data_IF_812234814780
#
_entry.id   IF_812234814780
#
_cell.length_a   1.000
_cell.length_b   1.000
_cell.length_c   1.000
_cell.angle_alpha   90.00
_cell.angle_beta   90.00
_cell.angle_gamma   90.00
#
_symmetry.space_group_name_H-M   'P 1'
#
loop_
_entity.id
_entity.type
_entity.pdbx_description
1 polymer ?
#
# COMPACT_ATOMS: atom_id res chain seq x y z
N UNK A 1 4.44 25.26 -21.11
CA UNK A 1 4.17 24.13 -19.85
C UNK A 1 4.85 24.41 -18.45
N UNK A 2 4.11 24.07 -17.73
CA UNK A 2 4.77 24.37 -16.33
C UNK A 2 5.38 23.15 -16.28
N UNK A 3 6.63 23.35 -15.47
CA UNK A 3 7.20 22.65 -14.80
C UNK A 3 6.21 21.81 -13.95
N UNK A 4 6.87 20.52 -13.86
CA UNK A 4 6.19 19.79 -12.76
C UNK A 4 7.05 19.68 -11.56
N UNK A 5 8.05 20.55 -11.49
CA UNK A 5 8.47 20.88 -10.00
C UNK A 5 8.33 22.10 -9.61
N UNK A 6 7.12 22.41 -9.98
CA UNK A 6 6.50 23.99 -9.41
C UNK A 6 5.05 23.95 -8.87
N UNK A 7 4.16 22.24 -9.06
CA UNK A 7 3.28 22.32 -7.86
C UNK A 7 3.83 22.06 -6.43
N UNK A 8 3.45 22.62 -5.42
CA UNK A 8 3.80 22.95 -4.15
C UNK A 8 3.15 21.14 -3.51
N UNK A 9 3.95 20.48 -3.61
CA UNK A 9 3.55 19.17 -3.33
C UNK A 9 2.79 19.48 -1.26
N UNK A 10 1.75 18.76 -1.66
CA UNK A 10 1.17 18.86 -0.43
C UNK A 10 1.98 17.95 0.30
N UNK A 11 1.94 18.81 1.59
CA UNK A 11 2.39 17.53 2.76
C UNK A 11 2.51 16.71 2.80
N UNK A 12 3.18 15.81 2.51
CA UNK A 12 4.06 14.56 2.71
C UNK A 12 3.65 14.03 4.03
N UNK A 13 3.40 13.36 5.18
CA UNK A 13 3.66 13.07 6.16
C UNK A 13 4.19 11.60 5.83
N UNK A 14 5.39 11.51 6.32
CA UNK A 14 5.74 10.38 6.13
C UNK A 14 5.26 9.26 6.25
N UNK A 15 5.91 8.37 5.29
CA UNK A 15 4.98 7.33 4.68
C UNK A 15 5.77 5.82 4.78
N UNK A 16 6.68 5.70 5.69
CA UNK A 16 7.30 4.95 6.31
C UNK A 16 6.86 3.49 6.71
N UNK A 17 5.61 3.55 7.18
CA UNK A 17 4.29 2.78 7.34
C UNK A 17 4.18 1.85 6.20
N UNK A 18 3.52 2.65 4.79
CA UNK A 18 3.25 1.74 3.84
C UNK A 18 4.55 1.43 3.25
N UNK A 19 5.19 2.30 2.76
CA UNK A 19 6.66 1.55 2.53
C UNK A 19 7.02 0.50 2.93
N UNK A 20 7.02 0.46 4.38
CA UNK A 20 7.45 -1.07 4.88
C UNK A 20 6.67 -2.02 4.87
N UNK A 21 5.26 -1.94 4.32
CA UNK A 21 4.10 -2.94 4.05
C UNK A 21 4.14 -3.59 2.60
N UNK A 22 4.53 -2.14 1.78
CA UNK A 22 4.65 -2.49 0.55
C UNK A 22 6.06 -3.38 0.40
N UNK A 23 7.20 -2.83 0.82
CA UNK A 23 8.84 -3.67 0.77
C UNK A 23 8.45 -5.01 1.33
N UNK A 24 7.95 -5.25 2.43
CA UNK A 24 7.38 -6.36 3.40
C UNK A 24 7.36 -7.33 2.11
N UNK A 25 5.70 -6.92 1.61
CA UNK A 25 5.20 -7.66 0.43
C UNK A 25 6.02 -8.24 -0.92
N UNK A 26 7.11 -7.45 -0.94
CA UNK A 26 8.10 -7.41 -2.41
C UNK A 26 8.97 -8.36 -1.80
N UNK A 27 9.44 -8.46 -0.80
CA UNK A 27 10.57 -9.28 0.19
C UNK A 27 9.82 -11.02 -0.06
N UNK A 28 8.73 -10.84 0.57
CA UNK A 28 7.88 -12.18 0.68
C UNK A 28 7.71 -12.82 -0.69
N UNK A 29 7.29 -11.99 -1.94
CA UNK A 29 6.88 -12.10 -3.32
C UNK A 29 8.23 -12.59 -3.29
N UNK A 30 9.49 -11.95 -3.58
CA UNK A 30 10.68 -12.35 -4.21
C UNK A 30 11.28 -14.04 -3.68
N UNK A 31 11.16 -14.06 -1.99
CA UNK A 31 11.47 -15.31 -1.61
C UNK A 31 10.72 -16.16 -1.90
N UNK A 32 9.58 -15.99 -1.99
CA UNK A 32 8.28 -17.55 -2.65
C UNK A 32 8.91 -17.34 -4.32
N UNK A 33 9.35 -16.54 -5.13
CA UNK A 33 10.02 -16.56 -6.40
C UNK A 33 11.32 -17.12 -6.42
N UNK A 34 11.97 -17.08 -5.19
CA UNK A 34 13.42 -17.96 -5.60
C UNK A 34 13.79 -19.20 -5.76
N UNK A 35 14.37 -20.27 -6.39
CA UNK A 35 14.46 -21.23 -6.30
C UNK A 35 14.36 -22.06 -4.78
N UNK A 36 13.48 -22.67 -4.49
CA UNK A 36 13.22 -23.34 -2.93
C UNK A 36 11.81 -23.65 -3.18
N UNK A 37 11.44 -24.46 -1.95
CA UNK A 37 10.72 -25.15 -1.89
C UNK A 37 9.64 -24.85 -0.24
N UNK A 38 9.66 -23.45 -0.08
CA UNK A 38 9.41 -22.82 1.09
C UNK A 38 7.99 -23.75 2.09
N UNK A 39 7.23 -24.05 0.57
CA UNK A 39 5.76 -24.68 1.02
C UNK A 39 6.31 -26.66 1.51
N UNK A 40 7.57 -26.82 0.87
CA UNK A 40 7.79 -28.28 1.76
C UNK A 40 8.66 -28.41 3.28
N UNK A 41 8.68 -27.22 3.39
CA UNK A 41 9.84 -27.01 4.91
C UNK A 41 9.05 -27.81 6.00
N UNK A 42 7.73 -27.66 6.26
CA UNK A 42 6.56 -28.37 7.10
C UNK A 42 5.49 -28.04 6.56
N UNK A 43 4.60 -28.85 7.80
CA UNK A 43 2.96 -28.80 7.81
C UNK A 43 2.22 -27.65 8.12
N UNK A 44 3.06 -26.39 8.50
CA UNK A 44 2.61 -25.18 8.82
C UNK A 44 2.22 -24.76 7.26
N UNK A 45 2.79 -24.85 5.98
CA UNK A 45 2.46 -24.49 4.84
C UNK A 45 1.57 -25.58 4.17
N UNK A 46 0.88 -26.38 4.64
CA UNK A 46 0.31 -27.29 3.83
C UNK A 46 -1.13 -26.47 3.30
N UNK A 47 -1.53 -25.92 4.17
CA UNK A 47 -3.09 -24.92 3.79
C UNK A 47 -2.14 -23.68 2.72
N UNK A 48 -1.28 -23.48 2.84
CA UNK A 48 -1.20 -22.96 1.60
C UNK A 48 -1.09 -22.93 0.34
N UNK A 49 -0.13 -24.32 0.55
CA UNK A 49 -0.25 -24.98 -0.85
C UNK A 49 -1.44 -25.92 -1.32
N UNK A 50 -2.35 -26.34 -0.43
CA UNK A 50 -3.88 -26.50 -0.90
C UNK A 50 -4.69 -25.28 -1.94
N UNK A 51 -4.31 -24.42 -1.49
CA UNK A 51 -5.02 -23.23 -2.25
C UNK A 51 -4.80 -22.62 -3.21
N UNK A 52 -2.97 -22.46 -3.52
CA UNK A 52 -2.53 -22.63 -4.81
C UNK A 52 -1.13 -22.79 -4.42
N UNK A 53 -0.48 -23.39 -5.49
CA UNK A 53 0.91 -23.24 -5.54
C UNK A 53 2.22 -21.94 -5.25
N UNK A 54 3.21 -22.61 -4.19
CA UNK A 54 4.40 -21.48 -4.05
C UNK A 54 4.58 -19.87 -5.11
N UNK A 55 5.04 -20.81 -6.51
CA UNK A 55 4.70 -19.59 -7.75
C UNK A 55 3.40 -18.49 -8.47
N UNK A 56 2.40 -18.77 -7.53
CA UNK A 56 1.33 -18.22 -7.75
C UNK A 56 0.75 -17.32 -6.45
N UNK A 57 1.36 -17.94 -5.17
CA UNK A 57 1.72 -16.82 -4.05
C UNK A 57 2.87 -15.75 -4.68
N UNK A 58 3.92 -16.13 -5.02
CA UNK A 58 4.48 -15.10 -4.98
C UNK A 58 3.95 -14.08 -6.24
N UNK A 59 3.40 -14.44 -7.36
CA UNK A 59 2.73 -13.84 -8.14
C UNK A 59 1.44 -12.96 -7.62
N UNK A 60 0.68 -13.52 -7.04
CA UNK A 60 -0.22 -12.55 -6.05
C UNK A 60 0.16 -11.49 -4.97
N UNK A 61 1.08 -12.03 -4.62
CA UNK A 61 1.92 -10.95 -3.19
C UNK A 61 2.41 -9.61 -3.99
N UNK A 62 3.18 -10.48 -5.26
CA UNK A 62 4.44 -9.60 -6.12
C UNK A 62 3.88 -8.38 -6.80
N UNK A 63 2.22 -8.84 -7.46
CA UNK A 63 1.71 -7.83 -7.84
C UNK A 63 1.08 -6.79 -7.32
N UNK A 64 0.52 -7.37 -5.91
CA UNK A 64 0.04 -6.27 -5.10
C UNK A 64 0.80 -5.39 -4.71
N UNK A 65 2.52 -5.49 -4.17
CA UNK A 65 3.45 -4.89 -4.08
C UNK A 65 4.10 -3.95 -4.89
N UNK A 66 4.00 -4.75 -6.33
CA UNK A 66 4.25 -3.51 -7.44
C UNK A 66 3.38 -2.63 -7.41
N UNK A 67 2.24 -2.59 -7.69
CA UNK A 67 1.16 -1.78 -7.77
C UNK A 67 1.08 -0.49 -6.23
N UNK A 68 1.60 -1.23 -5.74
CA UNK A 68 1.51 -0.28 -3.87
C UNK A 68 2.85 0.61 -4.06
N UNK A 69 4.05 0.10 -4.47
CA UNK A 69 5.45 0.82 -4.95
C UNK A 69 5.06 1.95 -5.95
N UNK A 70 4.62 1.39 -7.01
CA UNK A 70 3.77 2.19 -8.23
C UNK A 70 3.30 3.62 -7.46
N UNK A 71 2.22 3.15 -6.76
CA UNK A 71 1.40 4.72 -5.90
C UNK A 71 2.34 5.08 -5.44
N UNK A 72 3.17 4.86 -4.38
CA UNK A 72 4.20 5.31 -3.47
C UNK A 72 5.07 6.41 -4.39
N UNK A 73 5.62 5.54 -5.35
CA UNK A 73 6.55 6.30 -6.48
C UNK A 73 5.69 7.44 -6.96
N UNK A 74 4.90 7.38 -7.50
CA UNK A 74 3.49 8.11 -8.02
C UNK A 74 3.57 9.34 -7.05
N UNK A 75 2.97 9.41 -6.00
CA UNK A 75 3.16 9.75 -4.83
C UNK A 75 2.68 11.77 -5.58
N UNK A 76 1.46 12.32 -5.20
CA UNK A 76 1.32 13.43 -4.93
C UNK A 76 1.27 14.43 -6.91
N UNK A 77 1.80 13.74 -7.99
CA UNK A 77 1.64 13.87 -9.36
C UNK A 77 0.20 13.11 -9.74
N UNK A 78 -0.39 12.90 -9.05
CA UNK A 78 -1.86 12.17 -9.99
C UNK A 78 -2.98 12.36 -8.88
N UNK A 79 -3.84 13.21 -9.23
CA UNK A 79 -5.42 13.25 -8.00
C UNK A 79 -5.76 11.87 -7.46
N UNK A 80 -5.60 10.65 -8.73
CA UNK A 80 -5.89 9.89 -7.70
C UNK A 80 -5.12 8.43 -7.03
N UNK A 81 -3.78 9.54 -6.88
CA UNK A 81 -2.81 8.31 -6.42
C UNK A 81 -3.13 8.42 -4.95
N UNK A 82 -3.73 9.25 -4.08
CA UNK A 82 -4.25 8.63 -2.28
C UNK A 82 -5.23 7.97 -2.39
N UNK A 83 -6.46 7.27 -3.67
CA UNK A 83 -7.27 6.18 -3.89
C UNK A 83 -6.66 5.35 -4.14
N UNK A 84 -5.90 5.20 -5.14
CA UNK A 84 -5.21 4.10 -5.46
C UNK A 84 -4.54 3.01 -4.11
N UNK A 85 -3.61 4.22 -2.83
CA UNK A 85 -2.60 4.29 -2.06
C UNK A 85 -3.99 3.38 -1.25
N UNK A 86 -5.11 4.41 -1.37
CA UNK A 86 -5.94 3.46 -0.06
C UNK A 86 -6.50 1.96 -0.27
N UNK A 87 -7.30 1.99 -1.98
CA UNK A 87 -7.32 0.35 -2.35
C UNK A 87 -6.44 -0.86 -2.03
N UNK A 88 -5.33 -0.37 -2.00
CA UNK A 88 -3.70 -1.08 -2.37
C UNK A 88 -3.81 -1.85 -0.67
N UNK A 89 -3.75 -0.72 0.20
CA UNK A 89 -3.43 -0.94 1.56
C UNK A 89 -4.57 -1.77 2.29
N UNK A 90 -6.13 -1.51 1.51
CA UNK A 90 -7.26 -2.33 1.67
C UNK A 90 -6.71 -3.78 1.67
N UNK A 91 -6.34 -3.76 0.19
CA UNK A 91 -6.20 -5.56 -0.34
C UNK A 91 -5.19 -6.29 0.57
N UNK A 92 -3.93 -5.56 0.80
CA UNK A 92 -3.01 -6.00 1.97
C UNK A 92 -3.31 -6.65 3.06
N UNK A 93 -4.38 -5.61 3.86
CA UNK A 93 -4.79 -5.80 4.63
C UNK A 93 -5.86 -6.85 4.86
N UNK A 94 -6.52 -6.90 3.79
CA UNK A 94 -7.26 -8.64 3.29
C UNK A 94 -6.23 -9.79 3.13
N UNK A 95 -5.25 -9.47 2.54
CA UNK A 95 -4.17 -10.70 2.28
C UNK A 95 -3.78 -11.13 3.51
N UNK A 96 -3.04 -9.86 3.86
CA UNK A 96 -2.44 -10.87 5.80
C UNK A 96 -3.54 -11.07 6.65
N UNK A 97 -4.64 -10.82 6.33
CA UNK A 97 -5.39 -11.01 7.25
C UNK A 97 -5.96 -12.60 7.51
N UNK A 98 -5.62 -12.98 5.81
CA UNK A 98 -5.75 -14.08 5.62
C UNK A 98 -5.09 -15.28 5.60
N UNK A 99 -3.54 -14.31 5.39
CA UNK A 99 -2.35 -15.41 5.34
C UNK A 99 -2.25 -16.07 6.96
N UNK A 100 -2.60 -14.84 7.97
CA UNK A 100 -2.86 -14.62 9.31
C UNK A 100 -3.61 -16.16 9.65
N UNK A 101 -4.70 -16.35 9.29
CA UNK A 101 -5.32 -17.16 9.60
C UNK A 101 -4.74 -19.10 8.90
N UNK A 102 -3.99 -18.00 7.83
CA UNK A 102 -3.54 -20.07 6.88
C UNK A 102 -2.18 -20.04 8.03
N UNK A 103 -1.80 -19.45 9.34
CA UNK A 103 -1.11 -19.79 9.80
C UNK A 103 -1.27 -20.41 11.38
N UNK A 104 -2.85 -20.45 11.46
CA UNK A 104 -3.78 -21.13 12.35
C UNK A 104 -3.00 -22.68 12.22
N UNK A 105 -2.72 -23.50 13.51
CA UNK A 105 -1.87 -24.59 13.56
C UNK A 105 -3.10 -25.57 14.44
N UNK A 106 -3.79 -26.08 13.98
CA UNK A 106 -5.47 -26.77 14.47
C UNK A 106 -4.48 -28.00 15.66
N UNK A 107 -3.60 -28.64 15.16
CA UNK A 107 -3.50 -29.57 15.81
C UNK A 107 -2.80 -29.35 17.74
N UNK A 108 -2.53 -28.19 17.78
CA UNK A 108 -1.68 -27.50 18.87
C UNK A 108 -2.91 -26.48 19.60
N UNK A 109 -3.67 -25.89 18.78
CA UNK A 109 -4.68 -24.83 19.04
C UNK A 109 -3.71 -23.81 18.76
N UNK A 110 -2.63 -23.16 18.49
CA UNK A 110 -2.28 -21.91 18.07
C UNK A 110 -1.81 -21.23 17.20
N UNK A 111 -1.39 -20.13 16.72
CA UNK A 111 -0.89 -19.57 15.85
C UNK A 111 0.59 -19.56 16.05
N UNK A 112 1.36 -19.97 14.70
CA UNK A 112 2.61 -19.53 14.27
C UNK A 112 3.07 -17.72 14.16
N UNK A 113 4.04 -18.31 14.72
CA UNK A 113 5.38 -16.70 14.33
C UNK A 113 4.84 -15.95 13.35
N UNK A 114 4.97 -16.85 11.91
CA UNK A 114 4.20 -16.08 10.62
C UNK A 114 2.65 -15.42 11.11
N UNK A 115 1.63 -16.25 11.53
CA UNK A 115 0.52 -15.11 12.08
C UNK A 115 0.37 -14.07 12.57
N UNK A 116 1.43 -14.14 13.82
CA UNK A 116 1.20 -12.44 14.29
C UNK A 116 2.05 -11.63 13.34
N UNK A 117 3.21 -11.84 12.81
CA UNK A 117 3.84 -10.67 11.62
C UNK A 117 2.51 -10.15 11.00
N UNK A 118 1.54 -11.40 9.78
CA UNK A 118 0.73 -11.18 9.01
C UNK A 118 -0.49 -10.11 9.23
N UNK A 119 -0.97 -10.63 10.77
CA UNK A 119 -1.73 -10.09 11.34
C UNK A 119 -1.22 -8.82 11.97
N UNK A 120 -0.22 -8.23 12.31
CA UNK A 120 0.56 -7.08 12.31
C UNK A 120 0.27 -6.19 11.42
N UNK A 121 1.23 -7.05 9.78
CA UNK A 121 0.62 -6.21 8.65
C UNK A 121 -0.31 -5.73 8.42
N UNK A 122 -1.67 -6.63 8.79
CA UNK A 122 -2.58 -5.96 8.20
C UNK A 122 -3.67 -5.06 8.84
N UNK A 123 -2.86 -4.71 10.57
CA UNK A 123 -3.53 -3.30 11.20
C UNK A 123 -2.52 -2.59 10.76
N UNK A 124 -1.11 -2.40 9.93
CA UNK A 124 -0.59 -1.75 9.33
C UNK A 124 -0.95 -0.91 8.20
N UNK A 125 -1.22 -1.68 7.12
CA UNK A 125 -2.35 -1.64 6.16
C UNK A 125 -3.63 -1.32 6.60
N UNK A 126 -4.74 -1.85 7.72
CA UNK A 126 -5.42 -0.75 7.68
C UNK A 126 -5.16 0.80 8.11
N UNK A 127 -4.31 0.84 8.69
CA UNK A 127 -3.69 2.39 9.22
C UNK A 127 -3.45 3.42 8.07
N UNK A 128 -2.95 2.64 7.38
CA UNK A 128 -2.64 3.06 6.12
C UNK A 128 -3.78 3.44 5.20
N UNK A 129 -4.48 2.81 4.88
CA UNK A 129 -6.14 2.74 4.05
C UNK A 129 -6.42 3.95 4.81
N UNK A 130 -6.93 4.12 6.22
CA UNK A 130 -6.96 5.17 6.49
C UNK A 130 -6.29 6.48 6.62
N UNK A 131 -5.19 6.53 6.51
CA UNK A 131 -4.16 7.98 6.31
C UNK A 131 -4.62 8.27 4.59
N UNK A 132 -4.34 6.96 3.89
CA UNK A 132 -4.48 7.72 2.42
C UNK A 132 -5.99 8.18 2.19
N UNK A 133 -7.21 7.75 2.92
CA UNK A 133 -8.47 7.96 2.98
C UNK A 133 -8.82 9.24 3.12
N UNK A 134 -7.58 9.79 4.29
CA UNK A 134 -7.60 11.42 4.64
C UNK A 134 -6.70 12.15 3.62
N UNK A 135 -5.77 11.59 2.85
CA UNK A 135 -5.00 12.15 1.50
C UNK A 135 -5.93 12.50 0.43
N UNK A 136 -7.01 11.56 0.10
CA UNK A 136 -7.97 12.05 -0.84
C UNK A 136 -8.55 12.78 -0.65
N UNK A 137 -8.78 13.62 0.80
CA UNK A 137 -10.15 14.77 0.63
C UNK A 137 -8.89 16.05 0.63
N UNK A 138 -7.64 15.81 1.55
CA UNK A 138 -6.55 17.44 1.08
C UNK A 138 -6.16 17.27 -0.50
N UNK A 139 -5.95 15.60 -1.14
CA UNK A 139 -5.61 16.23 -2.42
C UNK A 139 -6.82 16.91 -3.57
N UNK A 140 -8.18 16.68 -3.06
CA UNK A 140 -9.27 16.97 -3.40
C UNK A 140 -9.32 18.76 -3.06
N UNK A 141 -9.17 19.05 -2.51
CA UNK A 141 -8.89 20.39 -2.30
C UNK A 141 -8.15 21.30 -2.71
N UNK A 142 -6.73 20.86 -2.59
CA UNK A 142 -5.91 21.52 -3.09
C UNK A 142 -5.82 21.01 -4.87
N UNK A 143 -6.27 20.30 -5.93
CA UNK A 143 -6.88 20.41 -6.95
C UNK A 143 -7.42 20.84 -7.28
N UNK A 144 -8.93 21.66 -6.51
CA UNK A 144 -9.66 22.62 -6.74
C UNK A 144 -9.03 24.01 -6.47
N UNK A 145 -8.70 24.23 -5.49
CA UNK A 145 -7.57 25.33 -5.32
C UNK A 145 -6.33 26.07 -6.69
N UNK A 146 -5.75 25.05 -7.26
CA UNK A 146 -5.36 25.02 -8.32
C UNK A 146 -6.15 25.01 -9.71
N UNK A 147 -7.51 24.91 -9.80
CA UNK A 147 -7.87 24.96 -10.73
C UNK A 147 -9.00 26.44 -10.78
N UNK A 148 -9.21 26.59 -9.34
CA UNK A 148 -9.71 28.05 -9.37
C UNK A 148 -8.71 29.02 -9.96
N UNK A 149 -9.58 29.90 -10.38
CA UNK A 149 -9.03 31.03 -11.51
C UNK A 149 -7.99 32.09 -10.31
N UNK A 150 -6.79 32.82 -10.83
CA UNK A 150 -6.14 33.30 -10.25
C UNK A 150 -7.14 34.56 -9.57
N UNK A 151 -7.58 35.43 -8.29
CA UNK A 151 -7.88 36.87 -7.87
C UNK A 151 -7.67 37.62 -9.14
N UNK A 152 -8.99 38.17 -9.64
CA UNK A 152 -8.93 39.23 -10.90
C UNK A 152 -7.69 40.23 -10.00
N UNK A 153 -7.00 40.74 -11.05
CA UNK A 153 -6.04 41.71 -10.75
C UNK A 153 -6.35 42.74 -10.40
N UNK A 154 -5.89 43.62 -8.79
CA UNK A 154 -6.43 44.38 -8.32
C UNK A 154 -6.61 45.95 -9.45
N UNK A 155 -8.08 46.69 -9.37
CA UNK A 155 -8.25 47.77 -9.63
C UNK A 155 -6.62 48.67 -9.93
N UNK A 156 -6.32 49.10 -11.36
CA UNK A 156 -5.47 50.21 -11.32
C UNK A 156 -5.65 51.15 -10.64
N UNK A 157 -6.52 51.72 -10.00
CA UNK A 157 -6.97 52.45 -8.96
C UNK A 157 -6.54 51.88 -7.52
N UNK A 158 -5.67 50.91 -7.40
CA UNK A 158 -4.99 50.94 -5.71
C UNK A 158 -3.49 50.04 -6.38
N UNK A 159 -2.97 50.66 -7.59
CA UNK A 159 -1.21 50.28 -7.30
C UNK A 159 -0.85 51.40 -7.11
N UNK A 160 -0.15 51.42 -6.33
CA UNK A 160 0.57 52.28 -5.65
C UNK A 160 1.95 53.82 -6.86
#
# INVERSE_FOLDING_TARGET
MRSIRSVPTVFTPSRDLEWHCAGTDALIAILLALPGKTFATGAIFDRFAAIMPESEWAVLIGGVAIVRIAALAINGHWRRTPLLRAITALIGATLHAYIAVLFWVPSVGAFGIGAAFSAALAVSDIRSAFRAGRDIVVAGRVFKMMQAAPPAPLPRSFAP
#
